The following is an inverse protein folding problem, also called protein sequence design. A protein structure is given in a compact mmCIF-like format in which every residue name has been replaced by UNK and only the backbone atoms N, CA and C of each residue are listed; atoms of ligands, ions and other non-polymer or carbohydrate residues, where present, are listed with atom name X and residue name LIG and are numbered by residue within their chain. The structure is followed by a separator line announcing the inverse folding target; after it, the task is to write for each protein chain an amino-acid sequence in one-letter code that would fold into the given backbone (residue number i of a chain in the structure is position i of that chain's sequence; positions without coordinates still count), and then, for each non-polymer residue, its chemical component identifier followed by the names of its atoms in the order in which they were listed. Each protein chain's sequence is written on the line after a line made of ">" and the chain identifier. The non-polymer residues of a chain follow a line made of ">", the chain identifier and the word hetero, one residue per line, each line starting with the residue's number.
data_IF_274042214690
#
_entry.id   IF_274042214690
#
_cell.length_a   1.000
_cell.length_b   1.000
_cell.length_c   1.000
_cell.angle_alpha   90.00
_cell.angle_beta   90.00
_cell.angle_gamma   90.00
#
_symmetry.space_group_name_H-M   'P 1'
#
loop_
_entity.id
_entity.type
_entity.pdbx_description
1 polymer ?
#
# COMPACT_ATOMS: atom_id res chain seq x y z
N UNK A 1 -22.81 15.11 -6.38
CA UNK A 1 -21.70 15.23 -6.64
C UNK A 1 -20.94 16.75 -6.49
N UNK A 2 -19.46 17.11 -6.51
CA UNK A 2 -18.91 18.50 -6.00
C UNK A 2 -18.64 19.26 -7.39
N UNK A 3 -19.44 20.52 -7.49
CA UNK A 3 -19.67 21.16 -8.58
C UNK A 3 -18.21 22.11 -8.52
N UNK A 4 -17.51 22.39 -9.94
CA UNK A 4 -16.21 22.95 -9.79
C UNK A 4 -16.41 24.13 -10.80
N UNK A 5 -15.89 25.20 -10.71
CA UNK A 5 -16.31 26.71 -11.60
C UNK A 5 -14.68 26.66 -12.58
N UNK A 6 -13.98 25.23 -12.61
CA UNK A 6 -12.96 25.00 -13.92
C UNK A 6 -12.85 23.51 -13.81
N UNK A 7 -12.31 23.21 -15.27
CA UNK A 7 -12.12 22.20 -15.34
C UNK A 7 -11.27 21.21 -14.94
N UNK A 8 -11.88 20.09 -13.97
CA UNK A 8 -10.82 19.21 -13.36
C UNK A 8 -9.77 18.56 -13.65
N UNK A 9 -9.09 18.63 -13.08
CA UNK A 9 -7.53 17.95 -13.71
C UNK A 9 -7.81 16.39 -12.65
N UNK A 10 -6.99 15.77 -13.02
CA UNK A 10 -7.11 14.44 -12.82
C UNK A 10 -5.82 14.19 -11.45
N UNK A 11 -5.55 13.27 -10.46
CA UNK A 11 -4.35 13.05 -9.95
C UNK A 11 -3.06 13.27 -10.37
N UNK A 12 -2.66 12.54 -11.49
CA UNK A 12 -1.10 12.57 -12.38
C UNK A 12 -1.10 13.65 -12.62
N UNK A 13 -2.34 14.39 -13.45
CA UNK A 13 -2.08 15.73 -13.88
C UNK A 13 -1.42 16.70 -13.16
N UNK A 14 -2.20 16.83 -11.74
CA UNK A 14 -1.94 17.39 -10.42
C UNK A 14 -0.67 17.08 -10.01
N UNK A 15 -0.39 15.68 -9.48
CA UNK A 15 0.95 15.42 -8.78
C UNK A 15 1.90 15.85 -9.91
N UNK A 16 2.16 15.36 -11.25
CA UNK A 16 2.74 15.81 -12.37
C UNK A 16 3.52 17.54 -11.67
N UNK A 17 2.09 18.42 -12.05
CA UNK A 17 2.39 19.93 -11.85
C UNK A 17 2.77 20.65 -10.57
N UNK A 18 2.31 20.03 -9.61
CA UNK A 18 3.42 19.96 -8.21
C UNK A 18 4.64 19.54 -7.85
N UNK A 19 5.22 18.55 -9.12
CA UNK A 19 6.28 17.83 -8.95
C UNK A 19 6.51 16.83 -7.64
N UNK A 20 5.16 16.23 -7.49
CA UNK A 20 5.16 15.72 -5.94
C UNK A 20 4.70 13.94 -6.52
N UNK A 21 4.78 13.77 -7.70
CA UNK A 21 4.32 12.17 -8.17
C UNK A 21 5.09 12.13 -9.40
N UNK A 22 5.91 11.50 -9.46
CA UNK A 22 7.16 11.06 -10.19
C UNK A 22 6.88 9.23 -10.83
N UNK A 23 6.15 9.48 -11.87
CA UNK A 23 5.94 7.35 -12.18
C UNK A 23 6.69 7.44 -13.26
N UNK A 24 7.71 8.43 -13.95
CA UNK A 24 8.80 7.94 -14.96
C UNK A 24 9.67 7.44 -14.09
N UNK A 25 10.12 7.83 -13.32
CA UNK A 25 11.40 8.06 -12.28
C UNK A 25 10.83 6.35 -11.38
N UNK A 26 9.54 6.15 -11.02
CA UNK A 26 9.09 4.98 -10.74
C UNK A 26 9.41 3.73 -11.20
N UNK A 27 9.42 4.26 -12.95
CA UNK A 27 9.65 3.13 -13.76
C UNK A 27 10.83 2.98 -14.12
N UNK A 28 11.50 3.79 -13.97
CA UNK A 28 13.42 3.62 -13.96
C UNK A 28 13.80 2.65 -12.96
N UNK A 29 12.88 3.05 -11.95
CA UNK A 29 13.48 1.97 -10.90
C UNK A 29 12.93 0.57 -10.22
N UNK A 30 12.02 0.32 -10.50
CA UNK A 30 11.10 -0.85 -10.69
C UNK A 30 9.95 -1.08 -11.50
N UNK A 31 10.24 -0.57 -12.63
CA UNK A 31 8.87 -0.60 -13.52
C UNK A 31 7.64 0.14 -13.44
N UNK A 32 6.49 -0.84 -14.10
CA UNK A 32 5.64 -0.37 -14.21
C UNK A 32 4.49 -0.52 -13.10
N UNK A 33 3.55 0.80 -12.69
CA UNK A 33 2.83 0.57 -11.70
C UNK A 33 3.16 0.45 -10.56
N UNK A 34 4.52 1.34 -10.33
CA UNK A 34 4.94 2.01 -9.26
C UNK A 34 5.03 3.38 -8.90
N UNK A 35 5.48 4.13 -8.19
CA UNK A 35 5.27 5.65 -8.15
C UNK A 35 6.42 6.41 -6.86
N UNK A 36 7.53 7.30 -7.22
CA UNK A 36 7.54 8.10 -6.41
C UNK A 36 6.66 9.60 -5.97
N UNK A 37 6.84 9.35 -4.96
CA UNK A 37 6.37 10.92 -4.20
C UNK A 37 7.56 11.32 -2.93
N UNK A 38 7.41 12.76 -3.64
CA UNK A 38 8.15 14.14 -2.94
C UNK A 38 7.54 15.26 -2.39
N UNK A 39 7.70 15.71 -1.92
CA UNK A 39 7.76 17.13 -0.76
C UNK A 39 6.70 16.85 -0.02
N UNK A 40 5.70 18.01 -0.47
CA UNK A 40 4.11 18.23 0.28
C UNK A 40 3.46 17.22 0.21
N UNK A 41 3.12 16.25 -1.45
CA UNK A 41 2.60 15.00 -1.51
C UNK A 41 3.25 14.22 -1.08
N UNK A 42 4.17 13.72 -0.74
CA UNK A 42 4.75 12.90 0.05
C UNK A 42 4.53 12.74 1.63
N UNK A 43 4.46 14.06 2.21
CA UNK A 43 4.20 14.65 3.67
C UNK A 43 2.62 14.33 3.76
N UNK A 44 1.97 14.35 2.83
CA UNK A 44 0.56 14.26 2.48
C UNK A 44 0.19 13.17 3.00
N UNK A 45 0.49 11.97 1.83
CA UNK A 45 0.61 10.56 1.75
C UNK A 45 0.81 10.10 3.36
N UNK A 46 1.90 10.43 3.87
CA UNK A 46 2.39 9.95 5.08
C UNK A 46 1.06 10.42 6.07
N UNK A 47 0.92 12.23 6.43
CA UNK A 47 0.01 12.35 7.25
C UNK A 47 -1.67 11.68 7.33
N UNK A 48 -2.15 11.44 5.77
CA UNK A 48 -3.53 10.49 5.92
C UNK A 48 -3.16 8.96 6.24
N UNK A 49 -2.44 7.91 6.69
CA UNK A 49 -1.65 7.10 7.14
C UNK A 49 -2.08 7.53 8.36
N UNK A 50 -1.10 8.35 8.75
CA UNK A 50 -1.22 8.95 10.37
C UNK A 50 -2.52 8.85 10.67
N UNK A 51 -3.39 10.12 10.25
CA UNK A 51 -5.19 10.22 10.51
C UNK A 51 -5.58 9.05 10.81
N UNK A 52 -5.07 8.47 9.54
CA UNK A 52 -6.06 6.56 10.01
C UNK A 52 -5.79 5.62 11.38
N UNK A 53 -4.45 6.00 11.60
CA UNK A 53 -4.01 5.01 12.84
C UNK A 53 -4.69 5.66 13.94
N UNK A 54 -4.34 7.06 13.87
CA UNK A 54 -4.80 7.53 15.33
C UNK A 54 -6.43 7.52 15.49
N UNK A 55 -6.85 7.75 14.15
CA UNK A 55 -8.46 7.19 14.58
C UNK A 55 -8.85 6.09 14.71
N UNK A 56 -8.30 5.23 14.48
CA UNK A 56 -8.57 3.77 14.95
C UNK A 56 -8.42 3.50 16.50
N UNK A 57 -7.41 3.36 16.89
CA UNK A 57 -6.17 3.42 18.40
C UNK A 57 -7.03 4.50 19.06
N UNK A 58 -7.07 5.58 18.78
CA UNK A 58 -7.87 6.30 19.84
C UNK A 58 -9.28 6.39 19.92
N UNK A 59 -10.13 6.15 19.12
CA UNK A 59 -11.58 6.69 18.88
C UNK A 59 -12.00 5.34 18.72
N UNK A 60 -11.51 4.22 17.72
CA UNK A 60 -12.27 3.19 17.99
C UNK A 60 -12.01 1.62 18.37
N UNK A 61 -11.25 2.07 19.40
CA UNK A 61 -10.61 0.81 20.27
C UNK A 61 -10.25 -0.40 19.56
N UNK A 62 -9.01 0.23 18.60
CA UNK A 62 -8.47 -1.32 17.75
C UNK A 62 -6.69 -1.06 18.66
N UNK A 63 -6.39 -2.09 18.53
CA UNK A 63 -4.97 -2.02 19.18
C UNK A 63 -3.71 -1.85 17.90
N UNK A 64 -3.18 -1.06 17.52
CA UNK A 64 -2.17 -0.62 16.98
C UNK A 64 -0.97 -2.07 16.56
N UNK A 65 -0.69 -2.71 15.85
CA UNK A 65 0.66 -3.83 15.39
C UNK A 65 1.24 -3.67 14.48
N UNK A 66 2.58 -3.66 14.46
CA UNK A 66 2.99 -3.70 13.92
C UNK A 66 3.75 -5.38 12.96
N UNK A 67 3.63 -5.64 12.11
CA UNK A 67 3.56 -6.65 11.12
C UNK A 67 4.59 -7.42 10.51
N UNK A 68 5.04 -8.50 9.96
CA UNK A 68 5.99 -8.81 8.79
C UNK A 68 5.25 -8.46 7.67
N UNK A 69 6.32 -7.47 6.61
CA UNK A 69 5.57 -7.94 5.37
C UNK A 69 5.67 -8.84 4.13
N UNK A 70 6.84 -9.88 4.32
CA UNK A 70 6.96 -11.03 4.25
C UNK A 70 7.01 -12.35 5.34
N UNK A 71 5.66 -13.42 4.58
CA UNK A 71 4.52 -14.11 5.70
C UNK A 71 5.36 -15.42 4.73
N UNK A 72 5.13 -16.69 5.60
CA UNK A 72 5.31 -18.14 5.02
C UNK A 72 3.72 -18.25 4.17
N UNK A 73 3.92 -19.83 3.88
CA UNK A 73 2.90 -19.89 2.73
C UNK A 73 1.54 -20.32 3.96
N UNK A 74 1.82 -21.02 5.25
CA UNK A 74 0.59 -21.25 5.96
C UNK A 74 0.07 -20.34 6.36
N UNK A 75 0.76 -18.91 6.82
CA UNK A 75 -0.04 -17.79 6.88
C UNK A 75 -1.20 -17.35 5.62
N UNK A 76 -1.21 -17.56 4.74
CA UNK A 76 -1.46 -17.26 3.59
C UNK A 76 -2.86 -18.27 3.16
N UNK A 77 -2.37 -19.36 3.78
CA UNK A 77 -3.55 -20.73 3.58
C UNK A 77 -4.22 -20.22 5.00
N UNK A 78 -4.54 -19.97 6.15
CA UNK A 78 -5.16 -19.19 7.26
C UNK A 78 -6.27 -18.13 6.56
N UNK A 79 -5.98 -17.40 5.51
CA UNK A 79 -7.00 -16.38 5.22
C UNK A 79 -7.61 -16.46 3.56
N UNK A 80 -7.18 -18.06 3.13
CA UNK A 80 -7.53 -17.94 1.81
C UNK A 80 -6.94 -17.85 0.68
N UNK A 81 -6.02 -16.89 1.07
CA UNK A 81 -5.25 -16.80 -0.36
C UNK A 81 -4.60 -17.90 -1.14
N UNK A 82 -4.28 -18.39 -0.37
CA UNK A 82 -3.59 -20.03 -0.55
C UNK A 82 -4.66 -21.18 -0.82
N UNK A 83 -4.80 -21.70 -1.78
CA UNK A 83 -3.90 -22.07 -2.85
C UNK A 83 -4.32 -21.28 -3.95
N UNK A 84 -5.58 -20.63 -4.39
CA UNK A 84 -6.35 -20.30 -5.23
C UNK A 84 -5.42 -19.29 -5.82
N UNK A 85 -4.92 -18.21 -5.23
CA UNK A 85 -4.58 -17.09 -5.79
C UNK A 85 -2.66 -16.55 -5.43
N UNK A 86 -2.02 -17.82 -5.75
CA UNK A 86 -0.46 -17.68 -5.90
C UNK A 86 -0.04 -17.10 -6.98
N UNK A 87 -0.44 -16.91 -8.06
CA UNK A 87 -0.02 -16.44 -8.93
C UNK A 87 -0.09 -14.47 -8.89
N UNK A 88 -1.21 -14.15 -8.04
CA UNK A 88 -1.44 -12.59 -7.35
C UNK A 88 -0.38 -12.16 -6.58
N UNK A 89 0.58 -13.10 -6.60
CA UNK A 89 1.66 -13.14 -4.95
C UNK A 89 3.10 -13.24 -5.38
N UNK A 90 3.88 -11.92 -4.77
CA UNK A 90 5.44 -11.52 -5.07
C UNK A 90 5.64 -12.67 -3.89
N UNK A 91 6.60 -13.89 -4.52
CA UNK A 91 6.85 -14.85 -3.59
C UNK A 91 8.44 -14.55 -3.91
N UNK A 92 9.59 -14.66 -2.77
CA UNK A 92 10.93 -14.66 -2.61
C UNK A 92 11.52 -16.04 -3.64
N UNK A 93 12.72 -15.94 -4.13
CA UNK A 93 13.60 -17.25 -4.11
C UNK A 93 14.00 -17.65 -3.14
N UNK A 94 14.33 -19.24 -3.07
CA UNK A 94 15.08 -19.63 -2.24
C UNK A 94 14.54 -21.37 -1.70
N UNK A 95 15.44 -22.13 -0.90
CA UNK A 95 14.74 -22.74 -0.30
C UNK A 95 13.09 -22.92 1.00
N UNK A 96 13.41 -21.11 1.55
CA UNK A 96 12.31 -20.84 2.33
C UNK A 96 11.86 -19.84 1.87
N UNK A 97 10.79 -20.04 0.85
CA UNK A 97 9.98 -19.09 0.01
C UNK A 97 9.07 -18.21 0.87
N UNK A 98 9.14 -16.96 0.99
CA UNK A 98 8.75 -15.77 1.53
C UNK A 98 7.58 -15.44 0.66
N UNK A 99 5.93 -14.63 1.29
CA UNK A 99 5.30 -14.29 0.13
C UNK A 99 4.97 -12.61 0.71
N UNK A 100 5.60 -11.78 -0.13
CA UNK A 100 4.54 -10.34 0.37
C UNK A 100 2.98 -10.17 0.41
N UNK A 101 2.88 -9.35 1.63
CA UNK A 101 1.59 -9.68 1.76
C UNK A 101 0.72 -8.83 0.97
N UNK A 102 -0.17 -9.28 0.74
CA UNK A 102 -1.37 -8.74 -0.44
C UNK A 102 -2.32 -7.55 0.38
N UNK A 103 -2.15 -7.85 2.08
CA UNK A 103 -3.16 -7.26 2.93
C UNK A 103 -2.61 -7.49 4.12
N UNK A 104 -2.60 -6.39 5.03
CA UNK A 104 -2.48 -6.47 6.65
C UNK A 104 -3.05 -7.48 6.64
N UNK A 105 -3.99 -7.87 6.96
CA UNK A 105 -5.27 -8.81 7.36
C UNK A 105 -4.46 -10.19 7.02
N UNK A 106 -3.71 -11.14 6.40
CA UNK A 106 -2.99 -11.57 6.71
C UNK A 106 -2.47 -12.08 7.78
N UNK A 107 -1.68 -11.39 8.05
CA UNK A 107 -0.45 -11.70 9.48
C UNK A 107 -1.68 -11.13 10.47
N UNK A 108 -2.44 -10.11 10.63
CA UNK A 108 -2.96 -9.62 11.26
C UNK A 108 -4.04 -10.56 11.66
N UNK A 109 -4.73 -11.66 10.99
CA UNK A 109 -5.99 -12.40 11.51
C UNK A 109 -4.84 -13.72 12.29
N UNK A 110 -3.73 -13.61 11.78
CA UNK A 110 -2.91 -14.80 12.82
C UNK A 110 -1.99 -14.79 13.75
N UNK A 111 -2.36 -13.20 14.34
CA UNK A 111 -2.20 -12.81 15.90
C UNK A 111 -2.36 -13.67 16.87
#
# INVERSE_FOLDING_TARGET
>A
PREFDFEPKDHVALGEQLKGLDFEKATQLAHSRFAVMRGQLARLHRALAQFMLDQHTLQHGYTEAYVPYLVNANTLFGTGQLPKFEEDLFRTAGDNPLYLIPTAEVPATNL
#
